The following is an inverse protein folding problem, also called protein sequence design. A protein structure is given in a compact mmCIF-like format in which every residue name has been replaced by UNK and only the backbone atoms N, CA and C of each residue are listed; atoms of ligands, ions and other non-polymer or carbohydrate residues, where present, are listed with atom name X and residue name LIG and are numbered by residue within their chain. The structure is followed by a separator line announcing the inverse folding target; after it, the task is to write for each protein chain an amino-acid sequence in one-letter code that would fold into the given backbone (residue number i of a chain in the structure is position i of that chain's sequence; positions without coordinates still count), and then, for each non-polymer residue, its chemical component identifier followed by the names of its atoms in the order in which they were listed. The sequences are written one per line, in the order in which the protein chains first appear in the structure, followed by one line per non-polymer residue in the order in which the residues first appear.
data_IF_171711022112
#
_entry.id   IF_171711022112
#
_cell.length_a   1.000
_cell.length_b   1.000
_cell.length_c   1.000
_cell.angle_alpha   90.00
_cell.angle_beta   90.00
_cell.angle_gamma   90.00
#
_symmetry.space_group_name_H-M   'P 1'
#
loop_
_entity.id
_entity.type
_entity.pdbx_description
1 polymer ?
#
# COMPACT_ATOMS: atom_id res chain seq x y z
N UNK A 1 31.41 -66.97 21.25
CA UNK A 1 32.62 -67.44 21.84
C UNK A 1 33.22 -66.31 22.78
N UNK A 2 33.21 -66.73 24.14
CA UNK A 2 33.65 -66.74 25.32
C UNK A 2 34.85 -65.95 25.48
N UNK A 3 34.62 -64.92 26.34
CA UNK A 3 35.02 -64.84 27.88
C UNK A 3 36.88 -64.73 28.19
N UNK A 4 36.62 -63.81 29.15
CA UNK A 4 37.35 -63.46 30.45
C UNK A 4 38.36 -62.38 30.20
N UNK A 5 38.38 -61.69 31.19
CA UNK A 5 38.56 -61.30 32.58
C UNK A 5 39.63 -61.10 33.10
N UNK A 6 39.33 -60.04 33.93
CA UNK A 6 40.24 -59.37 35.03
C UNK A 6 40.81 -58.23 35.16
N UNK A 7 39.87 -56.98 35.90
CA UNK A 7 40.35 -56.61 37.53
C UNK A 7 41.33 -55.64 37.35
N UNK A 8 41.45 -54.54 37.37
CA UNK A 8 42.57 -53.48 37.35
C UNK A 8 41.95 -51.62 37.64
N UNK A 9 41.89 -51.65 39.29
CA UNK A 9 41.85 -50.58 39.88
C UNK A 9 41.73 -49.09 39.52
N UNK A 10 41.08 -48.36 40.08
CA UNK A 10 41.20 -47.01 40.19
C UNK A 10 42.22 -45.99 39.79
N UNK A 11 42.11 -44.80 39.44
CA UNK A 11 42.23 -43.25 39.62
C UNK A 11 41.41 -42.61 39.24
N UNK A 12 41.62 -41.70 40.19
CA UNK A 12 40.60 -40.31 40.04
C UNK A 12 41.12 -39.39 38.67
N UNK A 13 39.80 -38.33 38.34
CA UNK A 13 40.21 -37.30 37.99
C UNK A 13 40.77 -36.72 36.33
N UNK A 14 39.30 -36.13 35.95
CA UNK A 14 39.49 -34.74 35.01
C UNK A 14 38.18 -34.29 35.00
N UNK A 15 37.62 -33.68 35.02
CA UNK A 15 36.24 -32.86 34.95
C UNK A 15 36.35 -32.42 33.24
N UNK A 16 35.68 -32.77 32.85
CA UNK A 16 35.68 -32.48 31.23
C UNK A 16 34.04 -31.95 31.05
N UNK A 17 34.28 -30.51 31.15
CA UNK A 17 32.79 -29.87 30.83
C UNK A 17 32.93 -29.47 29.27
N UNK A 18 31.68 -30.60 29.36
CA UNK A 18 30.84 -30.49 28.08
C UNK A 18 30.31 -28.98 27.75
N UNK A 19 30.55 -28.05 26.94
CA UNK A 19 29.83 -27.21 26.53
C UNK A 19 29.14 -27.53 25.49
N UNK A 20 27.72 -27.48 25.90
CA UNK A 20 26.51 -27.55 25.34
C UNK A 20 26.75 -26.44 24.35
N UNK A 21 26.93 -26.30 23.19
CA UNK A 21 26.51 -25.29 22.38
C UNK A 21 24.87 -25.44 21.60
N UNK A 22 24.22 -24.77 22.88
CA UNK A 22 22.97 -24.66 22.50
C UNK A 22 22.67 -24.10 20.79
N UNK A 23 22.87 -24.64 20.03
CA UNK A 23 22.41 -23.97 19.17
C UNK A 23 20.88 -23.18 18.65
N UNK A 24 21.26 -21.85 18.61
CA UNK A 24 19.95 -20.99 18.06
C UNK A 24 19.17 -21.62 17.12
N UNK A 25 18.01 -22.03 17.27
CA UNK A 25 17.49 -22.41 16.09
C UNK A 25 16.79 -21.14 16.34
N UNK A 26 16.77 -20.87 14.39
CA UNK A 26 16.55 -19.31 14.28
C UNK A 26 15.23 -19.75 13.94
N UNK A 27 14.13 -19.56 14.80
CA UNK A 27 12.67 -19.68 14.79
C UNK A 27 12.37 -18.29 13.70
N UNK A 28 12.69 -19.33 12.39
CA UNK A 28 12.31 -18.83 11.24
C UNK A 28 10.15 -19.05 11.49
N UNK A 29 9.75 -17.97 12.51
CA UNK A 29 8.73 -17.86 12.22
C UNK A 29 7.92 -17.69 11.01
N UNK A 30 7.45 -18.61 9.99
CA UNK A 30 6.50 -18.47 8.98
C UNK A 30 5.52 -17.70 9.20
N UNK A 31 5.76 -16.66 9.00
CA UNK A 31 4.91 -15.15 8.45
C UNK A 31 3.53 -16.34 8.18
N UNK A 32 2.58 -16.56 8.36
CA UNK A 32 1.35 -16.79 7.67
C UNK A 32 1.19 -15.51 6.53
N UNK A 33 1.09 -16.10 5.55
CA UNK A 33 0.51 -14.24 4.65
C UNK A 33 -0.42 -14.19 5.06
N UNK A 34 0.13 -12.61 4.99
CA UNK A 34 -1.25 -11.68 5.84
C UNK A 34 -2.61 -11.97 4.38
N UNK A 35 -3.61 -11.31 4.55
CA UNK A 35 -5.02 -11.12 3.82
C UNK A 35 -4.21 -10.13 2.68
N UNK A 36 -4.46 -10.01 1.55
CA UNK A 36 -4.66 -8.86 0.80
C UNK A 36 -4.91 -7.59 0.99
N UNK A 37 -4.46 -6.65 1.22
CA UNK A 37 -5.08 -5.51 1.61
C UNK A 37 -5.38 -4.80 0.06
N UNK A 38 -6.53 -4.74 -0.37
CA UNK A 38 -7.34 -3.95 -1.62
C UNK A 38 -7.35 -2.67 -1.43
N UNK A 39 -7.35 -1.70 -2.18
CA UNK A 39 -6.80 -0.02 -1.94
C UNK A 39 -7.67 0.22 -3.12
N UNK A 40 -9.16 1.09 -3.30
CA UNK A 40 -9.89 1.97 -4.94
C UNK A 40 -9.03 2.92 -4.58
N UNK A 41 -8.60 3.10 -6.54
CA UNK A 41 -7.66 4.27 -6.52
C UNK A 41 -9.32 5.25 -7.52
N UNK A 42 -9.54 6.22 -7.25
CA UNK A 42 -10.09 7.17 -7.91
C UNK A 42 -9.81 8.79 -8.25
N UNK A 43 -10.12 9.12 -9.16
CA UNK A 43 -9.72 10.54 -9.39
C UNK A 43 -10.93 11.14 -10.04
N UNK A 44 -11.12 12.89 -10.15
CA UNK A 44 -11.21 13.61 -11.26
C UNK A 44 -13.01 13.18 -11.18
N UNK A 45 -13.90 13.13 -10.10
CA UNK A 45 -15.07 13.23 -10.31
C UNK A 45 -15.95 13.97 -10.29
N UNK A 46 -15.38 15.31 -9.94
CA UNK A 46 -16.17 16.55 -10.59
C UNK A 46 -17.66 16.37 -10.29
N UNK A 47 -17.82 16.60 -8.62
CA UNK A 47 -18.99 16.18 -7.82
C UNK A 47 -20.12 14.87 -8.59
N UNK A 48 -19.53 14.14 -9.20
CA UNK A 48 -20.57 12.69 -9.39
C UNK A 48 -19.67 11.27 -8.80
N UNK A 49 -20.29 10.67 -8.60
CA UNK A 49 -19.92 9.07 -8.04
C UNK A 49 -21.03 8.10 -8.45
N UNK A 50 -20.59 7.87 -9.15
CA UNK A 50 -20.87 6.94 -10.68
C UNK A 50 -21.05 5.10 -9.77
N UNK A 51 -22.84 4.87 -9.72
CA UNK A 51 -23.16 3.96 -9.24
C UNK A 51 -22.33 2.77 -9.67
N UNK A 52 -21.88 2.72 -10.89
CA UNK A 52 -21.04 1.66 -11.31
C UNK A 52 -19.71 1.39 -10.61
N UNK A 53 -18.85 2.67 -10.11
CA UNK A 53 -17.75 2.97 -9.43
C UNK A 53 -17.84 2.87 -8.50
N UNK A 54 -19.34 2.94 -7.41
CA UNK A 54 -19.39 2.17 -5.85
C UNK A 54 -19.17 0.58 -5.94
N UNK A 55 -19.92 0.02 -6.90
CA UNK A 55 -20.28 -1.26 -7.13
C UNK A 55 -18.49 -1.86 -7.43
N UNK A 56 -17.72 -1.41 -8.44
CA UNK A 56 -16.45 -1.87 -8.27
C UNK A 56 -15.73 -1.42 -7.45
N UNK A 57 -15.76 -0.60 -6.44
CA UNK A 57 -15.23 -0.34 -5.23
C UNK A 57 -15.39 -1.11 -4.16
N UNK A 58 -16.93 -2.03 -4.07
CA UNK A 58 -17.34 -2.83 -3.03
C UNK A 58 -16.01 -3.62 -2.17
N UNK A 59 -15.84 -3.73 -1.53
CA UNK A 59 -14.86 -4.70 -0.49
C UNK A 59 -13.09 -4.29 -0.98
N UNK A 60 -13.22 -3.09 -1.04
CA UNK A 60 -11.94 -2.71 -1.04
C UNK A 60 -11.85 -2.03 0.75
N UNK A 61 -10.33 -2.52 1.34
CA UNK A 61 -10.04 -2.30 2.31
C UNK A 61 -9.89 -0.55 2.95
N UNK A 62 -10.03 0.03 1.53
CA UNK A 62 -9.48 1.59 1.98
C UNK A 62 -9.69 2.44 0.39
N UNK A 63 -10.01 3.46 0.63
CA UNK A 63 -10.23 4.69 -0.65
C UNK A 63 -8.92 5.55 -1.12
N UNK A 64 -8.40 5.57 -2.17
CA UNK A 64 -7.22 6.34 -2.26
C UNK A 64 -8.10 7.95 -3.39
N UNK A 65 -8.27 9.17 -2.93
CA UNK A 65 -8.96 9.93 -4.38
C UNK A 65 -7.65 10.79 -4.43
N UNK A 66 -7.10 11.00 -5.67
CA UNK A 66 -6.43 12.18 -6.05
C UNK A 66 -6.90 12.94 -6.78
N UNK A 67 -8.11 14.04 -5.85
CA UNK A 67 -8.10 15.43 -6.15
C UNK A 67 -9.42 14.95 -7.33
N UNK A 68 -9.60 16.60 -7.27
CA UNK A 68 -10.71 17.39 -8.36
C UNK A 68 -12.11 16.28 -7.96
N UNK A 69 -12.24 16.38 -6.64
CA UNK A 69 -13.74 16.11 -6.10
C UNK A 69 -14.67 16.71 -6.10
N UNK A 70 -14.87 18.16 -6.27
CA UNK A 70 -15.92 18.72 -6.45
C UNK A 70 -17.20 19.34 -5.98
N UNK A 71 -17.16 18.34 -4.72
CA UNK A 71 -17.98 18.34 -3.82
C UNK A 71 -17.70 17.37 -2.18
N UNK A 72 -18.36 18.25 -1.19
CA UNK A 72 -18.04 17.08 0.12
C UNK A 72 -18.59 15.83 -0.04
N UNK A 73 -20.18 16.06 -0.66
CA UNK A 73 -20.72 15.14 -0.63
C UNK A 73 -20.65 13.80 -1.56
N UNK A 74 -19.55 13.74 -2.60
CA UNK A 74 -18.72 13.14 -3.16
C UNK A 74 -17.87 11.92 -2.17
N UNK A 75 -17.17 12.59 -1.08
CA UNK A 75 -16.30 12.13 0.10
C UNK A 75 -16.58 11.17 0.66
N UNK A 76 -18.77 11.65 1.27
CA UNK A 76 -19.80 11.17 2.35
C UNK A 76 -19.85 10.12 1.30
N UNK A 77 -20.55 10.13 -0.11
CA UNK A 77 -21.12 9.19 -0.30
C UNK A 77 -19.68 7.70 -0.45
N UNK A 78 -18.47 7.98 -0.74
CA UNK A 78 -17.30 7.20 -1.19
C UNK A 78 -17.00 6.74 0.55
N UNK A 79 -17.32 7.24 1.22
CA UNK A 79 -17.14 6.78 2.61
C UNK A 79 -18.05 5.86 3.20
N UNK A 80 -19.44 5.55 2.82
CA UNK A 80 -19.71 4.79 2.75
C UNK A 80 -19.42 3.41 2.53
N UNK A 81 -18.92 2.95 1.38
CA UNK A 81 -17.80 2.32 0.74
C UNK A 81 -16.82 1.53 1.84
N UNK A 82 -15.98 2.44 1.81
CA UNK A 82 -14.95 2.37 2.70
C UNK A 82 -14.18 3.37 2.79
N UNK A 83 -13.51 3.52 4.17
CA UNK A 83 -12.62 4.35 4.88
C UNK A 83 -11.43 5.57 3.17
N UNK A 84 -12.09 6.60 3.32
CA UNK A 84 -11.26 7.10 2.16
C UNK A 84 -10.29 8.42 2.53
N UNK A 85 -9.25 8.31 1.99
CA UNK A 85 -7.89 9.25 2.00
C UNK A 85 -7.86 10.22 0.40
N UNK A 86 -8.29 11.20 0.95
CA UNK A 86 -7.95 12.64 -0.34
C UNK A 86 -7.17 13.61 -0.25
N UNK A 87 -6.75 13.37 -1.61
CA UNK A 87 -5.87 15.29 -1.58
C UNK A 87 -6.90 15.84 -2.33
N UNK A 88 -6.72 17.54 -2.47
CA UNK A 88 -7.19 18.32 -2.98
C UNK A 88 -6.66 18.54 -4.54
N UNK A 89 -7.53 18.74 -5.60
CA UNK A 89 -7.28 18.54 -6.80
C UNK A 89 -7.45 20.95 -7.25
N UNK A 90 -6.89 20.82 -8.59
CA UNK A 90 -7.14 22.29 -8.57
C UNK A 90 -8.93 23.13 -8.79
N UNK A 91 -9.47 22.26 -9.27
CA UNK A 91 -11.17 22.00 -8.95
C UNK A 91 -11.98 22.16 -7.77
N UNK A 92 -11.39 21.39 -6.51
CA UNK A 92 -11.73 21.53 -5.09
C UNK A 92 -11.65 22.86 -4.86
N UNK A 93 -13.10 23.67 -4.37
CA UNK A 93 -13.30 24.97 -3.91
C UNK A 93 -13.83 25.21 -3.02
N UNK A 94 -13.72 26.26 -2.22
CA UNK A 94 -14.73 26.86 -1.06
C UNK A 94 -14.57 26.14 0.23
N UNK A 95 -15.09 26.05 1.80
CA UNK A 95 -14.56 25.98 2.83
C UNK A 95 -14.24 24.43 2.65
N UNK A 96 -14.87 23.96 2.50
CA UNK A 96 -15.26 22.47 2.59
C UNK A 96 -13.17 21.50 2.03
N UNK A 97 -12.96 22.34 0.75
CA UNK A 97 -11.86 21.96 0.16
C UNK A 97 -10.53 22.12 0.99
N UNK A 98 -10.58 23.18 1.69
CA UNK A 98 -9.52 23.91 2.68
C UNK A 98 -9.13 23.06 3.73
N UNK A 99 -9.81 21.85 4.00
CA UNK A 99 -9.78 20.68 5.22
C UNK A 99 -8.65 19.76 4.71
N UNK A 100 -8.81 19.77 2.81
CA UNK A 100 -8.50 18.68 2.32
C UNK A 100 -6.58 19.17 1.82
N UNK A 101 -5.95 18.06 2.16
CA UNK A 101 -4.09 18.61 2.01
C UNK A 101 -4.42 18.43 0.36
N UNK A 102 -2.94 19.43 0.20
CA UNK A 102 -2.65 19.20 -1.30
C UNK A 102 -1.81 18.05 -1.85
N UNK A 103 -1.50 17.45 -0.73
CA UNK A 103 -0.52 16.45 -0.79
C UNK A 103 -0.71 14.89 0.39
N UNK A 104 -1.28 13.74 0.51
CA UNK A 104 -0.84 13.11 1.29
C UNK A 104 0.08 12.21 1.23
N UNK A 105 0.88 11.77 2.50
CA UNK A 105 1.74 10.38 2.80
C UNK A 105 1.31 9.56 3.80
N UNK A 106 1.04 8.16 2.66
CA UNK A 106 0.53 7.15 3.75
C UNK A 106 1.28 5.62 3.73
N UNK A 107 0.85 5.25 5.08
CA UNK A 107 1.46 3.54 4.84
C UNK A 107 0.31 2.54 4.96
N UNK A 108 0.62 2.02 4.32
CA UNK A 108 -0.15 0.66 4.24
C UNK A 108 0.48 -0.46 3.90
N UNK A 109 0.01 -1.28 4.96
CA UNK A 109 0.27 -2.64 4.66
C UNK A 109 2.22 -2.83 4.58
N UNK A 110 2.84 -1.73 5.44
CA UNK A 110 4.38 -1.61 4.81
C UNK A 110 5.00 -1.18 3.72
N UNK A 111 4.00 -0.25 2.58
CA UNK A 111 4.48 0.04 1.71
C UNK A 111 4.31 1.66 1.88
N UNK A 112 4.49 2.19 1.71
CA UNK A 112 4.64 4.05 1.84
C UNK A 112 4.51 5.00 0.24
N UNK A 113 3.08 5.20 0.26
CA UNK A 113 2.20 5.47 -0.88
C UNK A 113 2.29 7.81 -0.66
N UNK A 114 2.43 8.21 -1.86
CA UNK A 114 2.75 9.21 -1.96
C UNK A 114 1.27 10.02 -2.52
N UNK A 115 0.41 10.64 -2.32
CA UNK A 115 -0.78 11.15 -3.16
C UNK A 115 -0.84 12.56 -3.50
N UNK A 116 -0.69 13.15 -5.01
CA UNK A 116 -1.03 14.44 -5.28
C UNK A 116 -2.02 14.41 -6.18
N UNK A 117 -2.14 15.61 -6.63
CA UNK A 117 -3.11 15.90 -8.04
C UNK A 117 -2.71 15.77 -9.16
N UNK A 118 -1.63 16.57 -9.17
CA UNK A 118 -1.09 16.97 -10.64
C UNK A 118 0.45 16.47 -10.21
N UNK A 119 0.90 15.79 -11.51
CA UNK A 119 1.98 14.96 -11.69
C UNK A 119 2.86 15.79 -11.58
N UNK A 120 2.84 16.85 -12.47
CA UNK A 120 4.04 17.82 -12.62
C UNK A 120 4.29 18.53 -11.78
N UNK A 121 3.47 18.83 -10.28
CA UNK A 121 4.21 19.21 -9.36
C UNK A 121 5.07 18.30 -8.55
N UNK A 122 4.92 17.36 -8.75
CA UNK A 122 5.76 16.57 -8.05
C UNK A 122 7.64 17.33 -8.13
N UNK A 123 8.02 17.36 -6.56
CA UNK A 123 9.45 18.46 -6.89
C UNK A 123 10.28 17.88 -6.19
N UNK A 124 10.28 16.68 -6.16
CA UNK A 124 11.11 15.73 -5.01
C UNK A 124 11.19 14.35 -5.73
N UNK A 125 12.67 13.48 -5.73
CA UNK A 125 12.64 12.19 -5.92
C UNK A 125 11.71 10.94 -4.89
N UNK A 126 10.92 10.68 -5.51
CA UNK A 126 9.80 9.73 -4.30
C UNK A 126 11.07 8.28 -4.02
N UNK A 127 11.67 7.91 -4.96
CA UNK A 127 12.23 6.87 -3.63
C UNK A 127 13.51 7.28 -3.44
N UNK A 128 13.93 8.43 -2.96
CA UNK A 128 15.22 8.92 -2.05
C UNK A 128 14.36 9.22 -0.78
N UNK A 129 13.09 9.51 -0.87
CA UNK A 129 12.02 9.86 0.00
C UNK A 129 11.07 8.76 0.78
N UNK A 130 11.78 7.71 0.28
CA UNK A 130 11.26 6.23 0.57
C UNK A 130 10.05 5.93 0.33
N UNK A 131 9.15 6.50 -0.92
CA UNK A 131 7.81 6.28 -1.69
C UNK A 131 8.04 4.65 -2.50
N UNK A 132 7.22 3.99 -2.61
CA UNK A 132 6.91 3.35 -3.24
C UNK A 132 5.91 3.18 -4.23
N UNK A 133 4.77 3.87 -3.92
CA UNK A 133 3.85 4.45 -5.00
C UNK A 133 3.60 5.77 -5.00
N UNK A 134 3.41 6.59 -6.35
CA UNK A 134 2.86 7.77 -6.24
C UNK A 134 1.73 7.41 -6.75
N UNK A 135 0.51 8.17 -6.28
CA UNK A 135 -0.87 8.32 -7.32
C UNK A 135 -1.25 9.57 -7.45
N UNK A 136 -1.43 9.82 -9.13
CA UNK A 136 -1.96 11.30 -9.35
C UNK A 136 -3.38 11.02 -9.98
N UNK A 137 -3.67 12.23 -10.20
CA UNK A 137 -4.94 12.48 -11.44
C UNK A 137 -4.86 13.58 -12.54
N UNK A 138 -5.62 14.65 -12.54
CA UNK A 138 -5.38 15.32 -13.48
C UNK A 138 -5.39 15.47 -14.80
N UNK A 139 -5.13 14.82 -15.39
CA UNK A 139 -4.98 14.59 -16.84
C UNK A 139 -6.20 13.40 -16.94
N UNK A 140 -6.44 12.90 -16.16
CA UNK A 140 -7.99 12.45 -17.18
C UNK A 140 -7.69 10.64 -17.70
N UNK A 141 -6.13 10.48 -17.69
CA UNK A 141 -5.89 9.51 -18.66
C UNK A 141 -5.17 8.55 -17.48
N UNK A 142 -5.91 6.96 -17.58
CA UNK A 142 -5.76 6.24 -16.78
C UNK A 142 -4.15 5.78 -17.34
N UNK A 143 -3.25 5.70 -16.45
CA UNK A 143 -1.81 4.95 -16.89
C UNK A 143 -0.65 4.51 -15.59
N UNK A 144 0.21 3.59 -15.95
CA UNK A 144 0.39 2.60 -14.73
C UNK A 144 2.29 2.28 -15.55
N UNK A 145 2.91 3.08 -14.30
CA UNK A 145 4.10 3.18 -15.14
C UNK A 145 5.31 2.61 -13.86
N UNK A 146 6.55 1.89 -14.23
CA UNK A 146 6.73 1.94 -13.16
C UNK A 146 8.47 2.89 -13.50
N UNK A 147 9.28 3.34 -12.25
CA UNK A 147 10.91 4.10 -12.60
C UNK A 147 11.38 4.11 -11.40
N UNK A 148 12.51 3.56 -11.47
CA UNK A 148 13.62 3.58 -10.45
C UNK A 148 12.97 2.52 -9.12
N UNK A 149 12.19 1.97 -9.75
CA UNK A 149 11.39 1.24 -8.14
C UNK A 149 10.35 2.00 -7.52
N UNK A 150 9.60 2.58 -8.08
CA UNK A 150 8.08 3.23 -7.81
C UNK A 150 7.70 3.14 -8.48
N UNK A 151 6.23 3.23 -8.08
CA UNK A 151 4.78 2.45 -9.40
C UNK A 151 3.84 3.70 -9.60
N UNK A 152 4.17 4.38 -10.26
CA UNK A 152 3.41 5.92 -10.54
C UNK A 152 2.17 5.52 -11.41
N UNK A 153 0.90 5.85 -10.58
CA UNK A 153 -0.93 5.17 -10.89
C UNK A 153 -1.20 6.37 -11.27
N UNK A 154 -1.93 7.02 -12.22
CA UNK A 154 -3.07 7.59 -12.61
C UNK A 154 -4.27 6.67 -12.73
N UNK A 155 -5.13 6.65 -12.21
CA UNK A 155 -6.59 6.06 -12.46
C UNK A 155 -7.48 6.30 -13.33
N UNK A 156 -7.07 7.42 -14.37
CA UNK A 156 -7.75 8.02 -14.59
C UNK A 156 -8.86 8.91 -13.97
N UNK A 157 -10.12 9.29 -14.81
CA UNK A 157 -11.60 10.00 -14.33
C UNK A 157 -12.41 8.90 -13.91
N UNK A 158 -13.09 9.30 -12.85
CA UNK A 158 -14.26 8.68 -12.46
C UNK A 158 -15.48 9.27 -12.79
N UNK A 159 -15.34 10.45 -12.75
CA UNK A 159 -16.65 11.86 -13.25
C UNK A 159 -16.89 11.44 -14.60
N UNK A 160 -17.22 12.94 -15.40
CA UNK A 160 -17.81 12.97 -16.26
C UNK A 160 -16.65 12.78 -17.23
N UNK A 161 -16.75 11.77 -18.61
CA UNK A 161 -16.76 11.91 -19.68
C UNK A 161 -16.02 13.09 -20.69
N UNK A 162 -14.87 12.92 -20.78
CA UNK A 162 -14.22 13.77 -21.56
C UNK A 162 -13.82 13.56 -22.84
N UNK A 163 -14.29 13.82 -23.87
CA UNK A 163 -13.32 13.38 -25.12
C UNK A 163 -13.74 12.08 -25.16
N UNK A 164 -12.42 11.51 -25.92
CA UNK A 164 -12.52 9.80 -26.17
C UNK A 164 -12.05 9.13 -24.75
N UNK A 165 -11.82 9.70 -23.60
CA UNK A 165 -10.97 9.13 -22.58
C UNK A 165 -11.90 7.95 -22.07
N UNK A 166 -11.62 7.09 -21.49
CA UNK A 166 -12.67 6.18 -20.48
C UNK A 166 -12.78 6.83 -19.04
N UNK A 167 -14.02 6.01 -18.86
CA UNK A 167 -14.10 6.52 -17.24
C UNK A 167 -14.17 5.92 -16.64
N UNK A 168 -12.72 5.63 -15.80
CA UNK A 168 -11.66 4.53 -15.43
C UNK A 168 -11.45 4.67 -14.07
N UNK A 169 -11.10 3.82 -12.93
CA UNK A 169 -11.05 3.64 -11.55
C UNK A 169 -9.79 2.80 -11.56
N UNK A 170 -8.70 2.37 -10.25
CA UNK A 170 -8.34 1.98 -10.30
C UNK A 170 -7.88 0.56 -9.60
N UNK A 171 -7.32 -0.25 -8.68
CA UNK A 171 -6.95 -1.05 -7.60
C UNK A 171 -5.53 -1.67 -7.67
N UNK A 172 -4.71 -1.55 -6.68
CA UNK A 172 -3.51 -1.81 -6.26
C UNK A 172 -3.77 -2.54 -4.84
N UNK A 173 -3.21 -3.77 -4.61
CA UNK A 173 -3.21 -5.03 -3.90
C UNK A 173 -2.15 -4.95 -3.01
N UNK A 174 -1.81 -4.98 -1.70
CA UNK A 174 -0.73 -5.11 -0.92
C UNK A 174 -0.64 -6.33 0.26
N UNK A 175 0.07 -7.04 -0.52
CA UNK A 175 0.77 -8.31 0.01
C UNK A 175 1.93 -8.38 0.61
N UNK A 176 1.95 -8.83 1.89
CA UNK A 176 3.36 -9.01 2.52
C UNK A 176 4.48 -7.54 2.08
N UNK A 177 3.87 -6.32 2.62
CA UNK A 177 4.44 -5.41 2.02
C UNK A 177 5.31 -5.22 0.62
N UNK A 178 4.61 -5.97 -0.41
CA UNK A 178 4.61 -5.83 -1.69
C UNK A 178 3.26 -5.23 -2.41
N UNK A 179 3.58 -4.22 -3.29
CA UNK A 179 2.41 -3.96 -4.25
C UNK A 179 2.52 -4.72 -5.53
N UNK A 180 1.08 -5.57 -5.91
CA UNK A 180 0.68 -6.06 -7.03
C UNK A 180 -0.37 -5.04 -7.78
#
# INVERSE_FOLDING_TARGET
FIISGSSGTASWSACCLALLHAGRRSDRHMRMPSSPIRIGLISDTHNIVRPAAKLALAGVDRILHAGDICGRDVLDELETVAPVTAVRGNNDRGAWAKSIQVTEAVEIGGVSIYILHDLSELDFDPRAAGFSVVISGHSHRPAMRESDGVLFVNPGSAGPRRFSLPVSLGFIEIINGNVR
#
